data_IF_558828589735
#
_entry.id   IF_558828589735
#
_cell.length_a   1.000
_cell.length_b   1.000
_cell.length_c   1.000
_cell.angle_alpha   90.00
_cell.angle_beta   90.00
_cell.angle_gamma   90.00
#
_symmetry.space_group_name_H-M   'P 1'
#
loop_
_entity.id
_entity.type
_entity.pdbx_description
1 polymer ?
#
# COMPACT_ATOMS: atom_id res chain seq x y z
N UNK A 1 -30.60 -30.21 -11.61
CA UNK A 1 -30.06 -28.95 -10.89
C UNK A 1 -30.97 -28.53 -10.32
N UNK A 2 -31.34 -28.20 -9.23
CA UNK A 2 -31.80 -27.48 -8.24
C UNK A 2 -32.08 -26.18 -8.40
N UNK A 3 -33.23 -25.87 -8.72
CA UNK A 3 -33.48 -24.38 -10.10
C UNK A 3 -34.26 -23.36 -8.43
N UNK A 4 -34.52 -24.15 -7.56
CA UNK A 4 -34.99 -23.50 -6.34
C UNK A 4 -33.86 -23.29 -5.35
N UNK A 5 -32.93 -23.42 -5.18
CA UNK A 5 -31.61 -23.32 -4.53
C UNK A 5 -30.89 -22.46 -4.91
N UNK A 6 -30.66 -22.33 -6.83
CA UNK A 6 -30.11 -21.17 -7.17
C UNK A 6 -31.02 -19.79 -6.81
N UNK A 7 -32.17 -20.05 -7.31
CA UNK A 7 -32.70 -18.30 -6.67
C UNK A 7 -32.52 -17.78 -5.42
N UNK A 8 -32.57 -19.25 -4.35
CA UNK A 8 -32.34 -18.23 -2.44
C UNK A 8 -31.06 -17.94 -2.95
N UNK A 9 -30.15 -18.97 -3.45
CA UNK A 9 -28.71 -18.30 -2.73
C UNK A 9 -28.11 -16.91 -3.78
N UNK A 10 -29.03 -16.74 -5.05
CA UNK A 10 -28.85 -15.57 -5.31
C UNK A 10 -29.82 -14.30 -4.82
N UNK A 11 -30.75 -14.69 -4.36
CA UNK A 11 -31.14 -13.52 -3.43
C UNK A 11 -30.94 -13.26 -2.01
N UNK A 12 -29.30 -14.24 -1.11
CA UNK A 12 -28.86 -13.91 -0.59
C UNK A 12 -27.48 -13.25 -0.78
N UNK A 13 -26.76 -13.75 -2.11
CA UNK A 13 -25.45 -12.83 -2.67
C UNK A 13 -25.92 -12.58 -4.10
N UNK A 14 -25.66 -11.48 -4.14
CA UNK A 14 -25.42 -11.02 -5.85
C UNK A 14 -24.42 -11.95 -6.58
N UNK A 15 -24.75 -12.87 -7.48
CA UNK A 15 -23.97 -13.58 -8.27
C UNK A 15 -24.32 -13.64 -9.16
N UNK A 16 -23.77 -14.47 -10.63
CA UNK A 16 -24.61 -14.47 -11.64
C UNK A 16 -24.96 -16.49 -11.84
N UNK A 17 -25.83 -16.62 -12.62
CA UNK A 17 -26.35 -17.96 -12.56
C UNK A 17 -25.10 -19.00 -12.64
N UNK A 18 -23.64 -18.44 -13.40
CA UNK A 18 -22.90 -19.61 -13.50
C UNK A 18 -21.46 -20.06 -11.87
N UNK A 19 -21.52 -18.74 -11.61
CA UNK A 19 -21.16 -18.83 -10.02
C UNK A 19 -21.72 -19.29 -9.06
N UNK A 20 -23.04 -19.08 -8.81
CA UNK A 20 -24.44 -20.19 -8.15
C UNK A 20 -24.44 -21.28 -8.58
N UNK A 21 -24.38 -22.00 -9.34
CA UNK A 21 -24.05 -23.46 -9.54
C UNK A 21 -22.85 -23.96 -9.57
N UNK A 22 -21.77 -23.56 -9.89
CA UNK A 22 -20.16 -23.89 -9.16
C UNK A 22 -20.54 -23.47 -7.73
N UNK A 23 -20.58 -22.68 -6.95
CA UNK A 23 -20.88 -22.97 -5.83
C UNK A 23 -21.84 -24.09 -5.09
N UNK A 24 -23.01 -24.14 -5.40
CA UNK A 24 -23.98 -25.14 -5.11
C UNK A 24 -23.24 -26.56 -5.59
N UNK A 25 -22.67 -26.81 -6.77
CA UNK A 25 -22.05 -27.78 -6.88
C UNK A 25 -20.67 -28.39 -5.83
N UNK A 26 -20.18 -27.38 -5.70
CA UNK A 26 -18.78 -27.77 -4.50
C UNK A 26 -19.19 -28.11 -3.18
N UNK A 27 -20.56 -27.33 -2.41
CA UNK A 27 -20.95 -27.36 -1.33
C UNK A 27 -22.27 -28.26 -1.43
N UNK A 28 -22.54 -29.79 -1.95
CA UNK A 28 -23.46 -29.98 -1.90
C UNK A 28 -24.94 -29.75 -1.76
N UNK A 29 -25.37 -28.87 -2.30
CA UNK A 29 -26.23 -27.58 -2.20
C UNK A 29 -26.51 -27.10 -1.12
N UNK A 30 -25.42 -27.03 -0.43
CA UNK A 30 -25.89 -26.32 0.97
C UNK A 30 -25.47 -24.92 0.86
N UNK A 31 -26.23 -24.27 1.50
CA UNK A 31 -26.80 -22.88 0.75
C UNK A 31 -25.81 -21.77 2.21
N UNK A 32 -25.48 -21.98 2.94
CA UNK A 32 -24.89 -21.51 3.86
C UNK A 32 -23.30 -21.35 3.98
N UNK A 33 -23.01 -22.65 3.30
CA UNK A 33 -21.20 -23.26 3.03
C UNK A 33 -21.30 -21.98 1.58
N UNK A 34 -22.34 -22.33 0.61
CA UNK A 34 -21.95 -21.31 -0.44
C UNK A 34 -21.89 -20.22 -0.50
N UNK A 35 -22.42 -19.77 0.45
CA UNK A 35 -22.93 -18.31 0.75
C UNK A 35 -21.41 -17.98 1.50
N UNK A 36 -20.52 -18.64 2.79
CA UNK A 36 -19.62 -18.30 3.17
C UNK A 36 -18.40 -18.35 2.62
N UNK A 37 -18.18 -19.49 1.92
CA UNK A 37 -17.39 -19.69 0.61
C UNK A 37 -17.11 -18.53 -0.59
N UNK A 38 -18.13 -17.91 -0.53
CA UNK A 38 -18.15 -17.03 -1.73
C UNK A 38 -17.17 -15.34 -0.60
N UNK A 39 -18.03 -14.87 0.39
CA UNK A 39 -17.45 -14.34 1.09
C UNK A 39 -15.97 -14.44 1.71
N UNK A 40 -15.62 -15.26 2.15
CA UNK A 40 -14.21 -16.03 2.15
C UNK A 40 -13.76 -15.65 0.88
N UNK A 41 -13.65 -16.51 -0.21
CA UNK A 41 -13.26 -15.88 -1.74
C UNK A 41 -13.32 -14.88 -1.83
N UNK A 42 -14.07 -13.59 -1.50
CA UNK A 42 -13.53 -12.20 -1.93
C UNK A 42 -13.03 -11.74 -0.90
N UNK A 43 -12.44 -11.96 0.29
CA UNK A 43 -11.90 -11.84 1.69
C UNK A 43 -10.06 -11.84 1.09
N UNK A 44 -10.19 -13.10 0.37
CA UNK A 44 -8.92 -14.01 -0.30
C UNK A 44 -8.49 -13.20 -1.12
N UNK A 45 -9.31 -12.60 -2.53
CA UNK A 45 -9.05 -11.68 -3.32
C UNK A 45 -8.98 -10.32 -3.02
N UNK A 46 -9.49 -9.96 -1.79
CA UNK A 46 -8.70 -8.44 -1.40
C UNK A 46 -7.73 -8.30 -0.88
N UNK A 47 -7.46 -9.05 -0.11
CA UNK A 47 -6.18 -9.47 0.77
C UNK A 47 -4.77 -9.80 -0.35
N UNK A 48 -5.13 -10.53 -1.51
CA UNK A 48 -3.98 -10.27 -2.67
C UNK A 48 -3.91 -9.31 -3.05
N UNK A 49 -4.90 -8.87 -3.68
CA UNK A 49 -5.19 -7.36 -4.40
C UNK A 49 -4.33 -6.39 -3.59
N UNK A 50 -4.28 -5.89 -2.41
CA UNK A 50 -4.26 -4.75 -1.47
C UNK A 50 -3.28 -5.26 -0.93
N UNK A 51 -2.34 -6.77 -0.71
CA UNK A 51 -1.53 -6.66 -0.30
C UNK A 51 -1.40 -6.87 1.28
N UNK A 52 -2.77 -6.94 1.72
CA UNK A 52 -3.36 -6.79 3.24
C UNK A 52 -2.89 -8.00 3.98
N UNK A 53 -2.89 -7.86 5.16
CA UNK A 53 -3.30 -9.26 5.72
C UNK A 53 -4.80 -9.66 5.62
N UNK A 54 -4.94 -11.26 5.89
CA UNK A 54 -6.36 -11.56 6.02
C UNK A 54 -7.23 -10.71 6.38
N UNK A 55 -7.00 -10.21 8.16
CA UNK A 55 -8.06 -10.07 8.76
C UNK A 55 -7.78 -8.36 8.64
N UNK A 56 -7.13 -7.68 7.99
CA UNK A 56 -7.69 -6.80 7.59
C UNK A 56 -8.26 -6.20 5.84
N UNK A 57 -8.32 -7.08 5.01
CA UNK A 57 -9.26 -7.77 4.50
C UNK A 57 -10.35 -7.79 4.65
N UNK A 58 -10.80 -8.87 5.64
CA UNK A 58 -11.97 -9.20 6.19
C UNK A 58 -12.46 -7.91 7.17
N UNK A 59 -12.40 -7.42 8.01
CA UNK A 59 -12.87 -6.05 8.26
C UNK A 59 -13.46 -5.15 7.33
N UNK A 60 -12.09 -4.55 6.64
CA UNK A 60 -12.85 -3.87 5.56
C UNK A 60 -13.65 -3.94 4.53
N UNK A 61 -14.09 -5.68 4.10
CA UNK A 61 -15.07 -6.40 3.50
C UNK A 61 -16.21 -5.92 4.41
N UNK A 62 -16.12 -6.24 5.02
CA UNK A 62 -17.71 -6.02 6.29
C UNK A 62 -18.20 -4.75 6.49
N UNK A 63 -16.85 -4.31 7.02
CA UNK A 63 -17.09 -2.67 7.27
C UNK A 63 -18.09 -2.20 5.79
N UNK A 64 -17.56 -2.47 4.67
CA UNK A 64 -17.96 -2.16 3.11
C UNK A 64 -19.56 -2.76 2.52
N UNK A 65 -19.46 -2.94 4.12
CA UNK A 65 -21.13 -4.25 3.80
C UNK A 65 -21.24 -5.15 2.40
N UNK A 66 -20.26 -5.93 2.62
CA UNK A 66 -19.72 -7.14 1.62
C UNK A 66 -19.55 -6.64 -0.05
N UNK A 67 -19.69 -5.27 -0.24
CA UNK A 67 -18.69 -5.04 -1.46
C UNK A 67 -17.54 -4.63 -1.52
N UNK A 68 -16.60 -5.92 -2.42
CA UNK A 68 -15.46 -5.78 -2.67
C UNK A 68 -14.89 -4.77 -3.18
N UNK A 69 -15.24 -4.11 -3.96
CA UNK A 69 -14.82 -2.80 -4.58
C UNK A 69 -14.49 -1.78 -3.62
N UNK A 70 -15.43 -1.35 -2.93
CA UNK A 70 -15.49 -0.50 -2.14
C UNK A 70 -14.05 -0.89 -0.99
N UNK A 71 -13.83 -1.97 -0.21
CA UNK A 71 -13.13 -2.54 0.37
C UNK A 71 -11.87 -2.81 -0.25
N UNK A 72 -11.57 -2.57 -1.16
CA UNK A 72 -10.18 -2.51 -1.82
C UNK A 72 -10.07 -0.65 -2.34
N UNK A 73 -10.50 -0.01 -2.54
CA UNK A 73 -10.93 0.97 -2.85
C UNK A 73 -10.00 1.85 -0.91
N UNK A 74 -11.19 1.16 -0.13
CA UNK A 74 -10.61 2.07 1.15
C UNK A 74 -9.27 1.61 1.78
N UNK A 75 -9.22 0.23 1.59
CA UNK A 75 -7.45 -0.29 2.00
C UNK A 75 -6.41 0.55 1.12
N UNK A 76 -6.57 0.67 0.15
CA UNK A 76 -5.49 0.94 -1.01
C UNK A 76 -5.43 2.81 -0.81
N UNK A 77 -6.87 3.22 -0.34
CA UNK A 77 -6.86 5.07 0.14
C UNK A 77 -5.86 5.15 1.17
N UNK A 78 -5.78 4.36 2.27
CA UNK A 78 -4.70 4.23 3.20
C UNK A 78 -3.36 4.07 3.07
N UNK A 79 -2.55 4.94 3.19
CA UNK A 79 -0.62 4.87 3.60
C UNK A 79 -0.39 3.59 4.19
N UNK A 80 0.86 3.06 3.67
CA UNK A 80 1.53 2.38 4.42
C UNK A 80 2.53 3.04 5.33
N UNK A 81 2.21 2.60 6.44
CA UNK A 81 3.12 2.88 7.72
C UNK A 81 4.72 2.35 7.49
N UNK A 82 5.54 2.82 7.52
CA UNK A 82 7.14 2.19 7.19
C UNK A 82 7.38 2.31 8.81
N UNK A 83 7.99 1.46 9.84
CA UNK A 83 8.18 2.15 10.94
C UNK A 83 8.57 1.11 12.00
N UNK A 84 9.78 1.18 13.05
CA UNK A 84 10.19 0.41 13.98
C UNK A 84 9.29 -0.02 14.98
N UNK A 85 7.94 0.31 15.33
CA UNK A 85 7.19 0.34 16.09
C UNK A 85 5.96 -1.12 15.86
N UNK A 86 5.85 -2.15 16.69
CA UNK A 86 4.96 -2.92 16.78
C UNK A 86 3.19 -2.06 16.76
N UNK A 87 3.04 -1.20 17.78
CA UNK A 87 1.60 -0.34 17.42
C UNK A 87 1.87 0.45 15.97
N UNK A 88 1.12 0.60 15.68
CA UNK A 88 0.75 1.58 14.10
C UNK A 88 0.95 3.11 15.09
N UNK A 89 1.46 4.19 14.14
CA UNK A 89 1.52 6.03 14.51
C UNK A 89 -0.12 5.74 14.81
N UNK A 90 -0.06 7.26 15.91
CA UNK A 90 -1.59 7.71 15.81
C UNK A 90 -1.84 8.85 14.77
N UNK A 91 -3.36 8.99 14.37
CA UNK A 91 -4.01 9.75 13.22
C UNK A 91 -3.27 11.45 13.82
N UNK A 92 -2.48 11.74 12.56
CA UNK A 92 -2.07 13.31 13.00
C UNK A 92 -0.54 12.89 13.49
N UNK A 93 0.22 12.08 13.67
CA UNK A 93 2.08 11.79 14.07
C UNK A 93 2.66 13.42 13.02
N UNK A 94 3.78 13.16 13.18
CA UNK A 94 4.54 14.55 12.82
C UNK A 94 5.65 13.04 12.16
N UNK A 95 5.73 13.24 10.76
CA UNK A 95 6.60 12.36 9.52
C UNK A 95 6.61 12.72 8.19
N UNK A 96 6.92 12.20 7.69
CA UNK A 96 6.79 12.26 6.25
C UNK A 96 5.94 11.62 5.42
N UNK A 97 5.71 12.04 4.14
CA UNK A 97 4.94 11.10 3.15
C UNK A 97 5.51 10.96 2.09
N UNK A 98 5.42 9.42 1.66
CA UNK A 98 6.18 9.46 0.37
C UNK A 98 5.45 9.27 -0.80
N UNK A 99 5.32 9.06 -1.77
CA UNK A 99 4.32 8.93 -2.90
C UNK A 99 5.58 8.89 -4.34
N UNK A 100 4.67 7.87 -5.28
CA UNK A 100 5.47 8.13 -6.79
C UNK A 100 4.85 8.97 -7.58
N UNK A 101 5.23 9.69 -8.47
CA UNK A 101 4.66 10.34 -9.59
C UNK A 101 5.20 10.68 -10.84
N UNK A 102 4.59 10.76 -11.70
CA UNK A 102 4.98 10.73 -13.06
C UNK A 102 5.29 11.57 -13.40
N UNK A 103 5.89 11.89 -14.81
CA UNK A 103 7.39 13.22 -15.29
C UNK A 103 5.92 14.67 -15.55
N UNK A 104 4.43 14.43 -15.68
CA UNK A 104 3.78 15.00 -15.99
C UNK A 104 3.10 15.90 -14.44
N UNK A 105 3.49 15.22 -13.07
CA UNK A 105 3.06 15.75 -11.88
C UNK A 105 1.88 14.33 -11.16
N UNK A 106 1.53 13.99 -11.95
CA UNK A 106 0.07 13.53 -11.65
C UNK A 106 0.67 12.02 -10.30
N UNK A 107 0.45 12.09 -9.43
CA UNK A 107 -0.02 10.82 -8.60
C UNK A 107 -0.10 9.64 -9.38
N UNK A 108 0.54 8.38 -9.25
CA UNK A 108 -0.04 6.97 -9.80
C UNK A 108 -0.94 6.38 -8.97
N UNK A 109 -2.08 6.69 -9.74
CA UNK A 109 -3.61 6.19 -8.87
C UNK A 109 -3.24 4.21 -9.08
N UNK A 110 -2.64 3.73 -8.44
CA UNK A 110 -2.52 2.23 -8.89
C UNK A 110 -3.86 1.92 -8.15
N UNK A 111 -4.27 0.80 -8.21
CA UNK A 111 -5.02 -0.80 -7.67
C UNK A 111 -4.31 -0.91 -6.26
N UNK A 112 -3.35 -0.57 -6.06
CA UNK A 112 -2.82 -1.01 -4.49
C UNK A 112 -2.43 0.53 -3.76
N UNK A 113 -1.67 0.20 -2.51
CA UNK A 113 -1.24 1.16 -1.68
C UNK A 113 -0.09 1.96 -2.05
N UNK A 114 -0.50 3.42 -2.47
CA UNK A 114 1.19 4.24 -3.50
C UNK A 114 1.41 4.76 -2.41
N UNK A 115 0.94 5.03 -1.72
CA UNK A 115 1.88 6.05 -0.28
C UNK A 115 2.16 5.61 0.82
N UNK A 116 3.30 5.83 1.03
CA UNK A 116 4.19 5.65 2.93
C UNK A 116 4.45 7.19 3.78
N UNK A 117 4.09 6.40 4.73
CA UNK A 117 3.83 7.05 6.20
C UNK A 117 5.32 7.04 6.68
N UNK A 118 5.95 7.35 7.01
CA UNK A 118 7.43 7.11 7.86
C UNK A 118 7.30 8.25 9.17
N UNK A 119 7.04 7.77 10.80
CA UNK A 119 7.07 9.23 11.64
C UNK A 119 8.56 9.44 11.26
N UNK A 120 8.75 10.77 12.33
CA UNK A 120 9.98 11.34 12.02
C UNK A 120 10.94 10.89 13.17
N UNK A 121 11.03 9.95 14.11
CA UNK A 121 11.75 9.29 14.61
C UNK A 121 12.23 8.10 14.26
N UNK A 122 11.40 7.55 12.80
CA UNK A 122 11.71 6.20 12.21
C UNK A 122 12.56 6.68 11.15
N UNK A 123 12.34 8.32 10.73
CA UNK A 123 12.88 9.00 9.38
C UNK A 123 14.45 9.03 9.54
N UNK A 124 14.86 9.37 10.86
CA UNK A 124 15.93 9.98 11.49
C UNK A 124 16.95 8.97 11.55
N UNK A 125 16.19 7.02 11.30
CA UNK A 125 17.61 6.13 10.18
C UNK A 125 18.19 5.86 9.05
N UNK A 126 17.33 7.01 8.08
CA UNK A 126 17.41 7.32 6.89
C UNK A 126 17.46 8.53 6.23
N UNK A 127 17.28 9.77 6.69
CA UNK A 127 17.38 11.24 6.42
C UNK A 127 19.05 11.50 6.27
N UNK A 128 19.69 11.09 6.33
CA UNK A 128 20.99 11.71 6.44
C UNK A 128 21.46 11.09 4.66
N UNK A 129 20.72 9.52 4.49
CA UNK A 129 20.99 9.19 2.88
C UNK A 129 20.30 9.79 1.73
N UNK A 130 19.07 10.24 2.33
CA UNK A 130 18.45 11.31 1.43
C UNK A 130 19.02 12.30 1.21
N UNK A 131 19.86 13.31 2.70
CA UNK A 131 20.48 14.75 2.08
C UNK A 131 21.82 14.52 1.43
N UNK A 132 22.16 13.29 1.45
CA UNK A 132 23.60 12.98 0.53
C UNK A 132 23.69 13.08 -0.94
N UNK A 133 22.17 13.28 -1.77
CA UNK A 133 22.52 13.35 -3.04
C UNK A 133 22.23 14.76 -3.32
N UNK A 134 21.82 15.94 -2.31
CA UNK A 134 21.48 17.14 -2.37
C UNK A 134 23.09 17.49 -3.35
N UNK A 135 23.29 18.28 -3.77
CA UNK A 135 22.49 19.17 -4.94
C UNK A 135 21.80 18.51 -6.41
N UNK A 136 20.66 19.01 -6.28
CA UNK A 136 19.61 17.85 -6.98
C UNK A 136 18.47 19.09 -8.27
N UNK A 137 18.26 18.78 -9.35
CA UNK A 137 17.59 19.99 -9.99
C UNK A 137 15.99 19.42 -9.54
N UNK A 138 15.57 20.04 -9.38
CA UNK A 138 13.91 20.35 -9.45
C UNK A 138 13.17 20.32 -10.49
N UNK A 139 11.98 18.88 -10.91
CA UNK A 139 11.73 18.85 -12.15
C UNK A 139 10.73 19.45 -12.78
N UNK A 140 9.89 20.84 -11.99
CA UNK A 140 9.41 21.45 -12.15
C UNK A 140 9.82 23.06 -11.93
N UNK A 141 10.54 23.37 -11.99
CA UNK A 141 11.04 24.61 -12.51
C UNK A 141 12.59 24.41 -12.60
N UNK A 142 13.27 23.92 -12.58
CA UNK A 142 14.91 23.50 -13.18
C UNK A 142 15.41 24.25 -12.40
N UNK A 143 15.31 24.58 -10.73
CA UNK A 143 16.02 25.23 -9.99
C UNK A 143 16.73 23.96 -9.55
N UNK A 144 18.26 24.51 -8.92
CA UNK A 144 18.97 23.52 -8.28
C UNK A 144 18.46 23.74 -6.69
N UNK A 145 17.99 22.56 -5.90
CA UNK A 145 17.65 22.57 -4.96
C UNK A 145 19.05 22.32 -4.09
N UNK A 146 19.84 22.98 -3.32
CA UNK A 146 21.10 22.35 -2.21
C UNK A 146 21.08 21.70 -1.37
N UNK A 147 19.60 21.50 -0.59
CA UNK A 147 19.89 21.07 0.09
C UNK A 147 18.39 20.51 0.41
N UNK A 148 17.86 19.01 1.52
CA UNK A 148 16.64 18.72 1.92
C UNK A 148 16.03 19.59 2.52
N UNK A 149 14.33 19.78 1.97
CA UNK A 149 13.52 20.71 2.80
C UNK A 149 12.80 19.50 3.62
N UNK A 150 13.08 19.88 4.94
CA UNK A 150 11.76 18.66 6.05
C UNK A 150 10.65 19.37 6.04
N UNK A 151 10.30 20.33 5.47
CA UNK A 151 8.90 20.97 5.89
C UNK A 151 8.08 21.42 4.18
N UNK A 152 9.05 20.63 2.93
CA UNK A 152 8.41 20.83 1.70
C UNK A 152 8.89 19.63 0.99
N UNK A 153 8.46 19.74 -0.38
CA UNK A 153 8.41 18.62 -1.33
C UNK A 153 9.96 18.57 -1.97
N UNK A 154 10.53 17.10 -2.02
CA UNK A 154 11.70 16.89 -2.30
C UNK A 154 11.45 15.52 -3.62
N UNK A 155 11.91 16.11 -4.73
CA UNK A 155 11.66 15.21 -6.08
C UNK A 155 12.91 14.50 -6.10
N UNK A 156 12.80 13.24 -6.25
CA UNK A 156 14.10 11.55 -6.22
C UNK A 156 14.02 11.23 -7.59
N UNK A 157 14.20 11.49 -8.73
CA UNK A 157 14.50 10.52 -9.69
C UNK A 157 14.45 9.41 -9.43
N UNK A 158 14.25 8.59 -10.52
CA UNK A 158 14.68 7.17 -9.93
C UNK A 158 16.36 7.02 -9.90
N UNK A 159 17.54 7.07 -10.74
CA UNK A 159 18.44 7.05 -10.37
C UNK A 159 19.32 7.69 -9.42
N UNK A 160 18.51 9.04 -8.46
CA UNK A 160 18.99 9.18 -7.19
C UNK A 160 18.25 8.63 -6.61
N UNK A 161 16.61 7.56 -6.31
CA UNK A 161 16.07 6.73 -5.59
C UNK A 161 17.17 5.59 -5.64
N UNK A 162 17.81 4.84 -6.51
CA UNK A 162 18.64 3.74 -6.85
C UNK A 162 20.15 3.93 -6.08
N UNK A 163 20.60 5.42 -5.98
CA UNK A 163 21.79 5.87 -4.76
C UNK A 163 21.11 5.45 -3.63
N UNK A 164 19.92 6.38 -3.19
CA UNK A 164 19.67 6.35 -1.91
C UNK A 164 19.28 4.99 -1.29
N UNK A 165 18.69 3.94 -2.15
CA UNK A 165 18.67 2.58 -1.86
C UNK A 165 19.85 1.81 -1.56
N UNK A 166 21.25 2.55 -2.10
CA UNK A 166 22.30 1.62 -1.85
C UNK A 166 23.20 2.14 -0.85
N UNK A 167 23.22 3.51 -0.16
CA UNK A 167 23.39 3.86 0.89
C UNK A 167 22.90 3.68 1.97
N UNK A 168 21.24 3.41 1.67
CA UNK A 168 20.33 2.98 3.20
C UNK A 168 21.10 1.09 3.07
N UNK A 169 21.33 0.44 2.54
CA UNK A 169 21.72 -1.08 2.22
C UNK A 169 23.29 -0.81 2.63
N UNK A 170 23.85 0.20 2.60
CA UNK A 170 25.11 0.09 3.01
C UNK A 170 25.44 0.45 4.62
N UNK A 171 24.32 1.76 4.77
CA UNK A 171 23.87 1.46 6.70
C UNK A 171 24.01 0.55 7.48
N UNK A 172 24.81 -0.04 7.87
CA UNK A 172 25.07 -1.60 8.76
C UNK A 172 24.31 -0.51 10.18
N UNK A 173 23.18 -2.12 11.11
CA UNK A 173 22.82 -1.64 11.88
C UNK A 173 22.97 -2.80 12.77
N UNK A 174 23.53 -3.16 14.54
CA UNK A 174 22.58 -4.32 15.03
C UNK A 174 21.24 -4.44 15.01
N UNK A 175 20.55 -3.34 15.06
CA UNK A 175 18.91 -3.35 15.11
C UNK A 175 18.33 -4.03 14.72
N UNK A 176 17.39 -5.31 15.26
CA UNK A 176 16.57 -5.95 14.13
C UNK A 176 15.67 -5.04 13.65
N UNK A 177 15.33 -3.86 14.31
CA UNK A 177 13.87 -3.62 14.19
C UNK A 177 14.15 -2.20 13.10
N UNK A 178 15.38 -1.76 13.32
CA UNK A 178 15.44 -0.39 12.56
C UNK A 178 16.41 -1.16 10.90
N UNK A 179 16.86 -2.91 11.00
CA UNK A 179 17.20 -3.13 9.53
C UNK A 179 15.95 -3.33 9.44
N UNK A 180 14.59 -4.53 9.63
CA UNK A 180 13.23 -4.60 9.53
C UNK A 180 12.84 -3.31 8.68
N UNK A 181 12.71 -1.86 9.19
CA UNK A 181 12.34 -0.94 8.81
C UNK A 181 12.74 -0.23 7.51
N UNK A 182 14.34 -0.45 7.42
CA UNK A 182 15.16 -0.41 6.27
C UNK A 182 14.57 -1.08 5.22
N UNK A 183 14.41 -2.30 5.26
CA UNK A 183 14.30 -3.61 4.12
C UNK A 183 12.65 -3.19 3.62
N UNK A 184 11.82 -2.66 4.41
CA UNK A 184 10.62 -2.70 4.43
C UNK A 184 10.51 -0.95 3.64
N UNK A 185 11.28 0.01 3.64
CA UNK A 185 11.59 1.23 2.81
C UNK A 185 12.67 1.06 1.43
N UNK A 186 13.59 -0.25 1.48
CA UNK A 186 14.03 -0.42 0.37
C UNK A 186 12.94 -1.28 -0.35
N UNK A 187 11.91 -2.16 0.15
CA UNK A 187 11.01 -2.90 -0.62
C UNK A 187 9.97 -2.56 -1.15
N UNK A 188 9.30 -1.12 -0.63
CA UNK A 188 8.63 -0.22 -0.77
C UNK A 188 9.05 0.62 -2.34
N UNK A 189 10.01 1.17 -2.19
CA UNK A 189 11.22 2.04 -3.15
C UNK A 189 11.18 1.32 -4.68
N UNK A 190 11.59 0.35 -4.03
CA UNK A 190 11.61 -0.79 -5.19
C UNK A 190 10.37 -1.22 -6.45
N UNK A 191 9.14 -1.30 -5.71
CA UNK A 191 8.31 -1.10 -6.22
C UNK A 191 7.42 -0.47 -6.99
N UNK A 192 7.94 0.63 -6.15
CA UNK A 192 7.13 2.39 -6.65
C UNK A 192 8.02 2.28 -7.76
N UNK A 193 9.26 2.23 -7.85
CA UNK A 193 10.23 2.90 -8.99
C UNK A 193 10.15 1.84 -10.20
N UNK A 194 9.74 0.89 -10.32
CA UNK A 194 9.16 0.27 -11.41
C UNK A 194 8.50 1.22 -12.60
N UNK A 195 7.53 1.71 -11.95
CA UNK A 195 6.80 2.11 -12.51
C UNK A 195 6.77 4.46 -12.42
N UNK A 196 7.00 4.69 -11.29
CA UNK A 196 7.57 5.55 -11.20
C UNK A 196 8.68 6.51 -11.76
N UNK A 197 8.59 7.71 -12.14
CA UNK A 197 9.18 9.07 -12.75
C UNK A 197 10.42 9.54 -11.37
N UNK A 198 9.44 9.36 -10.49
CA UNK A 198 9.94 10.34 -9.05
C UNK A 198 9.20 9.84 -7.93
N UNK A 199 10.19 9.93 -6.65
CA UNK A 199 9.50 9.55 -5.47
C UNK A 199 9.95 11.14 -4.90
N UNK A 200 8.41 11.34 -4.16
CA UNK A 200 8.21 12.52 -3.89
C UNK A 200 8.32 12.21 -1.83
N UNK A 201 9.35 13.23 -1.65
CA UNK A 201 9.18 13.11 0.08
C UNK A 201 8.74 14.31 0.71
N UNK A 202 7.88 14.35 1.14
CA UNK A 202 7.07 15.39 2.12
C UNK A 202 7.04 15.18 3.63
N UNK A 203 7.73 15.97 4.12
CA UNK A 203 7.70 16.08 5.54
C UNK A 203 6.46 17.04 6.56
N UNK A 204 5.56 16.83 7.11
CA UNK A 204 4.20 17.55 7.94
C UNK A 204 4.85 18.11 8.53
N UNK A 205 5.96 18.39 9.29
CA UNK A 205 6.82 19.10 10.08
C UNK A 205 6.47 20.25 10.54
#
# INVERSE_FOLDING_TARGET
MDTEKIKILQNRIVISLDIAIKLLKKNNGNIEACEQEFHNNNIKEISIVTECDIEVARENYYLCKNDKTKAIDKINSKQVTITTRENLPTRNEIGFILWPENSDGENYKTTKRNDAFIPSADFDYVIKEFQSVFPIENPWDKSIEVEFDVCGHNYFNKNICEIIIEKIKQAKTDELKVNKFKNDLIGWLNEKLKYADYIVVYGNL
#
